data_IF_396091977168
#
_entry.id   IF_396091977168
#
_cell.length_a   1.000
_cell.length_b   1.000
_cell.length_c   1.000
_cell.angle_alpha   90.00
_cell.angle_beta   90.00
_cell.angle_gamma   90.00
#
_symmetry.space_group_name_H-M   'P 1'
#
loop_
_entity.id
_entity.type
_entity.pdbx_description
1 polymer ?
#
# COMPACT_ATOMS: atom_id res chain seq x y z
N UNK A 1 -4.37 20.70 -8.42
CA UNK A 1 -2.85 19.69 -8.93
C UNK A 1 -2.51 19.37 -7.52
N UNK A 2 -2.08 18.27 -7.63
CA UNK A 2 -1.36 17.29 -6.18
C UNK A 2 -0.01 17.85 -6.44
N UNK A 3 0.21 18.49 -4.90
CA UNK A 3 1.72 18.77 -4.66
C UNK A 3 2.31 17.49 -3.71
N UNK A 4 3.28 16.40 -4.30
CA UNK A 4 3.70 15.61 -3.86
C UNK A 4 4.84 15.66 -3.22
N UNK A 5 5.17 15.34 -1.73
CA UNK A 5 6.60 14.68 -0.85
C UNK A 5 6.82 13.37 -1.47
N UNK A 6 8.19 13.58 -2.52
CA UNK A 6 8.48 12.17 -3.12
C UNK A 6 9.54 11.39 -2.48
N UNK A 7 9.52 10.29 -2.20
CA UNK A 7 10.47 9.39 -1.30
C UNK A 7 10.82 8.13 -2.10
N UNK A 8 11.98 8.60 -2.78
CA UNK A 8 13.22 7.31 -3.79
C UNK A 8 13.71 6.46 -2.64
N UNK A 9 12.68 5.18 -3.05
CA UNK A 9 13.44 3.88 -2.39
C UNK A 9 14.28 3.39 -2.48
N UNK A 10 14.76 4.02 -3.54
CA UNK A 10 16.13 3.01 -4.18
C UNK A 10 17.64 3.99 -3.20
N UNK A 11 16.72 5.71 -2.95
CA UNK A 11 17.96 6.23 -2.44
C UNK A 11 18.16 5.88 -0.75
N UNK A 12 16.51 5.66 -0.21
CA UNK A 12 16.56 4.74 1.19
C UNK A 12 17.30 4.24 0.87
N UNK A 13 16.54 2.64 0.16
CA UNK A 13 17.47 1.24 0.65
C UNK A 13 19.35 1.93 0.55
N UNK A 14 20.06 2.50 -0.44
CA UNK A 14 21.32 2.65 -0.57
C UNK A 14 21.47 3.74 0.97
N UNK A 15 20.84 4.04 1.47
CA UNK A 15 21.18 5.09 2.97
C UNK A 15 20.55 3.96 4.07
N UNK A 16 19.62 3.10 4.18
CA UNK A 16 19.52 2.23 4.94
C UNK A 16 20.44 1.70 6.48
N UNK A 17 21.64 1.25 5.76
CA UNK A 17 22.73 0.67 6.49
C UNK A 17 23.20 1.87 7.68
N UNK A 18 23.62 3.33 7.28
CA UNK A 18 24.14 4.08 7.86
C UNK A 18 22.45 4.74 9.00
N UNK A 19 21.44 4.47 8.51
CA UNK A 19 20.31 4.79 9.21
C UNK A 19 20.05 3.65 10.22
N UNK A 20 19.96 2.38 10.39
CA UNK A 20 20.30 1.65 10.77
C UNK A 20 21.67 1.11 12.17
N UNK A 21 22.46 1.90 11.74
CA UNK A 21 23.96 2.08 12.42
C UNK A 21 23.28 3.13 14.07
N UNK A 22 23.07 4.08 13.13
CA UNK A 22 22.29 5.61 13.75
C UNK A 22 21.84 5.04 15.01
N UNK A 23 20.75 4.12 14.38
CA UNK A 23 19.26 4.03 15.13
C UNK A 23 19.61 2.67 16.25
N UNK A 24 20.99 2.42 15.58
CA UNK A 24 20.98 0.98 16.83
C UNK A 24 20.00 -0.46 16.79
N UNK A 25 19.29 -0.01 15.62
CA UNK A 25 18.10 -0.77 15.34
C UNK A 25 17.47 -1.04 13.45
N UNK A 26 17.15 -1.81 12.72
CA UNK A 26 16.44 -1.63 11.32
C UNK A 26 15.42 -0.56 11.71
N UNK A 27 15.14 0.06 10.53
CA UNK A 27 13.90 0.95 10.41
C UNK A 27 13.36 0.45 9.88
N UNK A 28 12.03 0.29 10.32
CA UNK A 28 10.53 -0.76 10.10
C UNK A 28 9.44 -0.18 9.56
N UNK A 29 9.62 1.40 10.30
CA UNK A 29 8.01 2.04 9.89
C UNK A 29 8.64 3.39 9.39
N UNK A 30 8.28 4.12 8.47
CA UNK A 30 8.49 5.19 7.65
C UNK A 30 7.17 6.11 7.70
N UNK A 31 6.83 7.21 8.71
CA UNK A 31 6.09 7.77 7.96
C UNK A 31 6.14 9.15 7.95
N UNK A 32 5.52 9.44 7.00
CA UNK A 32 5.76 10.89 6.03
C UNK A 32 4.06 11.73 6.24
N UNK A 33 4.45 12.77 6.43
CA UNK A 33 3.88 13.63 6.87
C UNK A 33 3.67 14.84 5.95
N UNK A 34 2.83 14.83 4.63
CA UNK A 34 2.87 16.80 3.78
C UNK A 34 2.11 17.51 4.39
N UNK A 35 2.35 18.27 5.37
CA UNK A 35 2.47 19.47 5.98
C UNK A 35 1.98 20.71 4.95
N UNK A 36 2.66 20.91 3.82
CA UNK A 36 2.59 22.14 3.21
C UNK A 36 1.07 22.80 3.11
N UNK A 37 0.94 24.05 2.96
CA UNK A 37 -0.11 24.93 3.06
C UNK A 37 -0.97 24.51 1.59
N UNK A 38 -1.93 24.39 1.26
CA UNK A 38 -3.04 24.17 0.28
C UNK A 38 -3.82 25.42 0.05
N UNK A 39 -4.00 25.03 -1.25
CA UNK A 39 -4.61 26.23 -1.30
C UNK A 39 -6.30 25.85 -1.94
N UNK A 40 -6.95 26.55 -2.24
CA UNK A 40 -8.38 25.97 -3.26
C UNK A 40 -8.30 25.12 -4.25
N UNK A 41 -6.95 24.82 -4.88
CA UNK A 41 -6.66 24.41 -6.15
C UNK A 41 -5.89 23.29 -6.11
N UNK A 42 -4.74 23.35 -4.93
CA UNK A 42 -4.04 22.34 -4.64
C UNK A 42 -4.22 21.13 -3.26
N UNK A 43 -4.27 19.72 -3.64
CA UNK A 43 -3.96 18.89 -2.46
C UNK A 43 -2.70 18.39 -1.96
N UNK A 44 -2.03 18.31 -0.87
CA UNK A 44 -0.74 17.59 -0.26
C UNK A 44 -1.09 15.77 -1.12
N UNK A 45 0.08 15.38 -1.42
CA UNK A 45 0.28 14.16 -0.89
C UNK A 45 1.55 13.62 -0.63
N UNK A 46 1.93 12.31 -0.83
CA UNK A 46 2.88 10.95 -0.71
C UNK A 46 3.33 9.98 -1.41
N UNK A 47 4.09 10.66 -2.53
CA UNK A 47 4.51 9.61 -3.99
C UNK A 47 5.84 9.22 -3.56
N UNK A 48 5.70 7.43 -3.68
CA UNK A 48 7.08 6.86 -3.38
C UNK A 48 7.27 6.37 -4.76
N UNK A 49 8.64 6.37 -5.10
CA UNK A 49 9.14 5.91 -6.68
C UNK A 49 10.45 5.19 -6.39
N UNK A 50 10.72 4.08 -7.39
CA UNK A 50 11.51 3.10 -7.08
C UNK A 50 11.81 2.00 -6.66
N UNK A 51 10.44 1.63 -5.65
CA UNK A 51 10.14 0.78 -4.78
C UNK A 51 9.81 -0.66 -4.95
N UNK A 52 10.56 -0.85 -6.28
CA UNK A 52 10.32 -2.67 -6.45
C UNK A 52 11.16 -3.43 -5.57
N UNK A 53 12.30 -2.66 -4.70
CA UNK A 53 13.55 -3.42 -3.90
C UNK A 53 12.80 -2.74 -2.50
N UNK A 54 12.65 -3.46 -1.66
CA UNK A 54 12.90 -2.88 0.17
C UNK A 54 13.49 -3.53 0.55
N UNK A 55 13.96 -2.82 1.99
CA UNK A 55 14.49 -3.25 3.17
C UNK A 55 14.40 -4.95 3.21
N UNK A 56 15.41 -5.72 3.69
CA UNK A 56 15.28 -7.37 4.09
C UNK A 56 14.45 -7.33 5.19
N UNK A 57 14.28 -6.70 6.34
CA UNK A 57 14.00 -5.82 7.49
C UNK A 57 12.62 -5.57 7.14
N UNK A 58 11.95 -5.42 6.29
CA UNK A 58 10.35 -5.01 5.87
C UNK A 58 10.40 -3.31 6.27
N UNK A 59 9.32 -3.05 5.50
CA UNK A 59 9.01 -1.66 5.83
C UNK A 59 7.64 -1.60 5.79
N UNK A 60 7.43 -1.05 6.87
CA UNK A 60 5.56 -0.01 6.72
C UNK A 60 5.93 1.45 5.88
N UNK A 61 5.37 1.90 5.42
CA UNK A 61 5.25 3.32 4.84
C UNK A 61 4.14 3.70 5.90
N UNK A 62 3.74 4.80 6.39
CA UNK A 62 2.53 5.28 7.04
C UNK A 62 2.66 6.90 6.48
N UNK A 63 1.43 7.32 5.80
CA UNK A 63 1.14 8.89 6.05
C UNK A 63 -0.18 9.02 6.19
N UNK A 64 -0.60 10.45 7.18
CA UNK A 64 -2.11 10.93 7.00
C UNK A 64 -2.53 11.71 5.85
N UNK A 65 -1.49 11.79 4.30
CA UNK A 65 -2.11 11.90 3.04
C UNK A 65 -2.05 10.69 1.75
N UNK A 66 -3.23 11.36 0.77
CA UNK A 66 -2.88 10.11 -0.03
C UNK A 66 -1.69 10.07 -0.67
N UNK A 67 -1.49 8.66 -1.00
CA UNK A 67 -0.28 7.76 -1.04
C UNK A 67 -0.71 7.71 -2.66
N UNK A 68 1.06 7.72 -3.56
CA UNK A 68 0.89 8.04 -4.91
C UNK A 68 2.09 6.86 -4.77
N UNK A 69 1.93 5.41 -5.65
CA UNK A 69 2.85 4.69 -5.83
C UNK A 69 3.18 4.49 -7.05
N UNK A 70 4.21 4.75 -7.54
CA UNK A 70 4.75 4.79 -9.19
C UNK A 70 5.66 3.50 -9.42
N UNK A 71 5.28 2.92 -10.03
CA UNK A 71 5.79 1.76 -10.81
C UNK A 71 5.75 0.91 -10.23
N UNK A 72 6.53 -0.09 -10.13
CA UNK A 72 6.67 -1.59 -9.32
C UNK A 72 6.96 -1.33 -7.59
N UNK A 73 6.31 -2.14 -7.01
CA UNK A 73 6.65 -2.23 -5.61
C UNK A 73 6.69 -3.56 -4.86
N UNK A 74 7.88 -3.86 -3.90
CA UNK A 74 8.04 -5.18 -2.58
C UNK A 74 7.87 -5.83 -4.17
N UNK A 75 8.92 -5.60 -5.63
CA UNK A 75 8.36 -7.26 -6.64
C UNK A 75 9.88 -7.38 -7.23
N UNK A 76 10.60 -7.78 -6.39
CA UNK A 76 11.83 -8.56 -6.85
C UNK A 76 11.50 -9.02 -8.31
N UNK A 77 12.26 -9.49 -9.34
CA UNK A 77 12.38 -9.44 -11.07
C UNK A 77 11.61 -11.13 -10.81
N UNK A 78 11.74 -11.79 -10.16
CA UNK A 78 10.80 -13.19 -9.88
C UNK A 78 9.55 -12.95 -9.68
N UNK A 79 8.82 -11.93 -9.04
CA UNK A 79 7.62 -12.01 -8.77
C UNK A 79 6.75 -11.15 -9.93
N UNK A 80 7.30 -9.98 -10.57
CA UNK A 80 6.32 -9.63 -11.67
C UNK A 80 5.86 -10.29 -12.48
N UNK A 81 4.29 -9.87 -12.48
CA UNK A 81 3.10 -10.57 -13.23
C UNK A 81 2.82 -11.47 -12.44
N UNK A 82 3.53 -11.82 -11.76
CA UNK A 82 2.89 -13.40 -10.90
C UNK A 82 2.51 -13.25 -9.47
N UNK A 83 1.22 -14.05 -8.51
CA UNK A 83 0.82 -14.41 -7.30
C UNK A 83 2.29 -14.71 -6.81
N UNK A 84 3.29 -15.04 -7.09
CA UNK A 84 4.73 -15.81 -6.35
C UNK A 84 5.09 -14.93 -5.27
N UNK A 85 5.02 -14.57 -4.01
CA UNK A 85 5.19 -13.77 -3.24
C UNK A 85 6.73 -14.04 -2.36
N UNK A 86 6.78 -15.17 -2.54
CA UNK A 86 7.86 -15.84 -1.78
C UNK A 86 9.62 -14.78 -1.88
N UNK A 87 9.75 -14.53 -2.48
CA UNK A 87 11.25 -13.58 -1.88
C UNK A 87 10.60 -11.61 -1.81
N UNK A 88 9.32 -11.50 -1.48
CA UNK A 88 9.10 -9.88 -1.25
C UNK A 88 9.38 -10.09 0.35
N UNK A 89 9.32 -8.87 0.44
CA UNK A 89 9.68 -8.14 1.97
C UNK A 89 8.40 -7.91 2.52
N UNK A 90 8.33 -8.19 4.05
CA UNK A 90 7.01 -7.88 4.33
C UNK A 90 6.41 -5.80 4.98
N UNK A 91 6.27 -6.12 3.84
CA UNK A 91 5.56 -4.89 3.80
C UNK A 91 3.95 -4.42 3.92
N UNK A 92 3.81 -2.90 3.78
CA UNK A 92 2.28 -2.24 4.83
C UNK A 92 2.53 -0.90 3.98
N UNK A 93 1.33 -0.84 3.19
CA UNK A 93 1.15 0.72 3.10
C UNK A 93 -0.04 1.15 4.05
N UNK A 94 0.15 2.25 4.67
CA UNK A 94 -1.09 3.08 5.68
C UNK A 94 -1.20 4.35 5.37
N UNK A 95 -2.25 4.70 4.36
CA UNK A 95 -2.51 5.99 4.18
C UNK A 95 -4.19 6.44 3.57
N UNK A 96 -3.94 7.93 3.58
CA UNK A 96 -5.64 8.23 3.41
C UNK A 96 -6.27 7.80 2.36
N UNK A 97 -5.90 7.43 1.10
CA UNK A 97 -5.99 7.03 -0.14
C UNK A 97 -5.41 6.54 -0.82
N UNK A 98 -4.92 5.38 -1.74
CA UNK A 98 -4.30 5.07 -2.22
C UNK A 98 -4.51 5.00 -3.87
N UNK A 99 -3.96 5.59 -4.53
CA UNK A 99 -3.31 5.23 -6.17
C UNK A 99 -1.60 5.17 -6.86
N UNK A 100 -2.32 3.90 -7.51
CA UNK A 100 -1.24 3.32 -8.30
C UNK A 100 -0.98 4.01 -9.80
N UNK A 101 0.35 4.40 -9.95
CA UNK A 101 0.71 5.13 -10.92
C UNK A 101 2.04 4.13 -11.86
N UNK A 102 1.26 3.19 -13.05
CA UNK A 102 2.90 2.75 -13.93
C UNK A 102 4.14 3.46 -13.69
N UNK A 103 5.17 2.79 -14.01
CA UNK A 103 6.71 3.33 -14.54
C UNK A 103 6.68 4.60 -15.37
N UNK A 104 5.30 4.43 -16.22
CA UNK A 104 5.32 5.50 -17.27
C UNK A 104 4.80 6.46 -17.47
N UNK A 105 3.61 6.82 -15.72
CA UNK A 105 3.41 8.17 -15.67
C UNK A 105 4.54 9.44 -15.62
N UNK A 106 3.78 10.51 -16.09
CA UNK A 106 4.77 11.75 -15.83
C UNK A 106 3.74 12.46 -15.20
N UNK A 107 4.13 13.35 -14.55
CA UNK A 107 3.21 14.64 -13.49
C UNK A 107 2.69 15.35 -14.69
N UNK A 108 3.76 15.88 -15.79
CA UNK A 108 3.22 16.38 -16.88
C UNK A 108 1.87 15.93 -17.64
N UNK A 109 1.27 14.48 -17.28
CA UNK A 109 0.38 14.11 -18.19
C UNK A 109 -0.89 14.33 -17.03
N UNK A 110 -0.63 14.40 -16.02
CA UNK A 110 -2.15 14.57 -15.51
C UNK A 110 -3.47 15.44 -16.02
N UNK A 111 -2.90 16.25 -16.81
CA UNK A 111 -4.18 16.95 -17.57
C UNK A 111 -4.32 16.00 -18.81
N UNK A 112 -3.71 14.93 -19.22
CA UNK A 112 -4.11 14.80 -20.52
C UNK A 112 -4.76 13.40 -20.72
N UNK A 113 -5.71 13.52 -21.50
CA UNK A 113 -6.58 12.30 -21.69
C UNK A 113 -6.40 11.19 -22.43
N UNK A 114 -4.62 10.87 -22.60
CA UNK A 114 -4.12 9.48 -23.02
C UNK A 114 -2.88 9.17 -22.33
N UNK A 115 -3.18 8.40 -21.49
CA UNK A 115 -1.98 8.22 -20.41
C UNK A 115 -2.18 6.44 -20.66
N UNK A 116 -1.51 5.95 -21.30
CA UNK A 116 -1.95 4.61 -21.65
C UNK A 116 -0.53 3.92 -20.50
N UNK A 117 -0.75 3.00 -19.87
CA UNK A 117 -0.36 2.98 -18.68
C UNK A 117 1.02 1.30 -19.18
N UNK A 118 1.99 0.87 -17.97
CA UNK A 118 2.11 -0.12 -17.99
C UNK A 118 2.22 -0.94 -16.87
N UNK A 119 2.33 -2.44 -17.14
CA UNK A 119 1.99 -3.23 -16.49
C UNK A 119 2.60 -2.85 -15.16
N UNK A 120 1.93 -3.22 -13.72
CA UNK A 120 2.43 -3.14 -12.71
C UNK A 120 2.11 -3.79 -11.85
N UNK A 121 2.99 -4.34 -10.88
CA UNK A 121 2.93 -5.33 -9.79
C UNK A 121 3.32 -4.46 -8.48
N UNK A 122 2.46 -5.15 -7.18
CA UNK A 122 2.74 -4.27 -5.84
C UNK A 122 2.18 -5.78 -4.76
N UNK A 123 3.20 -5.55 -4.18
CA UNK A 123 2.96 -6.95 -2.93
C UNK A 123 3.40 -6.12 -1.40
N UNK A 124 2.16 -6.09 -1.29
CA UNK A 124 1.62 -5.37 0.39
C UNK A 124 0.49 -5.22 0.91
N UNK A 125 0.87 -5.21 2.42
CA UNK A 125 -0.58 -4.75 2.98
C UNK A 125 -1.03 -3.75 3.06
N UNK A 126 -2.50 -3.18 2.32
CA UNK A 126 -2.46 -1.99 2.43
C UNK A 126 -3.98 -1.20 3.06
N UNK A 127 -3.65 -0.47 4.04
CA UNK A 127 -4.48 -0.34 4.85
C UNK A 127 -4.83 1.18 4.55
N UNK A 128 -6.14 2.03 4.09
CA UNK A 128 -6.85 3.13 3.57
C UNK A 128 -7.83 3.47 3.89
N UNK A 129 -8.24 4.93 3.33
CA UNK A 129 -9.84 5.32 3.32
C UNK A 129 -10.39 4.60 2.11
N UNK A 130 -11.81 5.01 2.16
CA UNK A 130 -12.49 5.02 0.57
C UNK A 130 -13.17 6.27 0.40
N UNK A 131 -14.10 6.51 -0.72
CA UNK A 131 -15.08 7.82 -0.51
C UNK A 131 -16.41 6.80 -0.88
N UNK A 132 -16.99 6.81 0.56
CA UNK A 132 -18.25 6.43 0.61
C UNK A 132 -19.21 6.39 -0.39
N UNK A 133 -20.14 5.68 -0.66
CA UNK A 133 -21.37 5.55 -1.89
C UNK A 133 -22.31 6.32 -1.35
N UNK A 134 -23.01 7.33 -1.71
CA UNK A 134 -23.89 8.44 -1.40
C UNK A 134 -25.46 8.46 -1.86
N UNK A 135 -25.68 7.12 -2.64
CA UNK A 135 -26.86 7.19 -3.09
C UNK A 135 -26.91 7.73 -4.61
N UNK A 136 -25.82 9.33 -4.60
CA UNK A 136 -25.92 9.72 -6.25
C UNK A 136 -24.81 9.06 -6.38
N UNK A 137 -23.80 8.39 -5.80
CA UNK A 137 -22.73 7.77 -6.45
C UNK A 137 -21.89 6.69 -6.04
N UNK A 138 -21.10 5.84 -6.68
CA UNK A 138 -21.05 4.24 -6.15
C UNK A 138 -18.91 4.49 -5.92
N UNK A 139 -18.80 4.12 -4.59
CA UNK A 139 -17.75 4.12 -4.39
C UNK A 139 -16.99 3.05 -5.49
N UNK A 140 -17.17 2.58 -5.91
CA UNK A 140 -16.36 1.65 -6.80
C UNK A 140 -15.87 0.41 -6.23
N UNK A 141 -16.15 -0.14 -5.17
CA UNK A 141 -15.99 -0.60 -4.38
C UNK A 141 -14.60 -1.50 -3.77
N UNK A 142 -13.82 -2.90 -3.67
CA UNK A 142 -12.72 -3.29 -3.61
C UNK A 142 -11.85 -2.77 -5.31
N UNK A 143 -12.73 -3.06 -6.51
CA UNK A 143 -12.01 -2.62 -7.45
C UNK A 143 -11.60 -1.30 -7.83
N UNK A 144 -12.28 -0.56 -6.78
CA UNK A 144 -10.98 1.13 -7.33
C UNK A 144 -10.56 1.94 -5.72
N UNK A 145 -10.52 0.17 -5.07
CA UNK A 145 -10.11 0.67 -3.75
C UNK A 145 -8.48 0.81 -3.77
N UNK A 146 -7.21 0.64 -5.02
CA UNK A 146 -6.75 1.06 -5.49
C UNK A 146 -6.93 1.98 -6.87
N UNK A 147 -6.95 3.22 -6.49
CA UNK A 147 -7.48 4.37 -7.50
C UNK A 147 -6.33 4.11 -8.95
N UNK A 148 -6.68 4.25 -9.81
CA UNK A 148 -5.95 4.22 -11.28
C UNK A 148 -6.27 5.84 -11.78
N UNK A 149 -4.88 6.17 -12.26
CA UNK A 149 -5.40 7.36 -13.04
C UNK A 149 -5.02 7.38 -14.85
N UNK A 150 -4.29 5.85 -15.03
CA UNK A 150 -3.84 5.89 -16.22
C UNK A 150 -4.90 5.53 -17.15
N UNK A 151 -5.18 4.82 -18.31
CA UNK A 151 -5.61 3.81 -19.34
C UNK A 151 -4.47 2.42 -19.40
N UNK A 152 -5.17 1.75 -18.68
CA UNK A 152 -5.10 0.38 -18.49
C UNK A 152 -5.58 -0.85 -19.66
N UNK A 153 -5.69 -0.40 -20.46
CA UNK A 153 -6.59 -1.37 -21.64
C UNK A 153 -5.49 -2.27 -22.15
N UNK A 154 -5.34 -3.27 -22.17
CA UNK A 154 -4.75 -4.44 -22.58
C UNK A 154 -3.42 -4.55 -21.44
N UNK A 155 -3.86 -3.84 -20.20
CA UNK A 155 -2.33 -3.87 -19.14
C UNK A 155 -2.84 -4.48 -18.13
N UNK A 156 -2.46 -5.08 -16.93
CA UNK A 156 -2.26 -6.09 -16.34
C UNK A 156 -1.49 -5.22 -14.86
N UNK A 157 -3.00 -4.90 -14.22
CA UNK A 157 -2.54 -4.63 -12.72
C UNK A 157 -2.17 -5.83 -11.56
N UNK A 158 -1.16 -6.50 -11.06
CA UNK A 158 -1.10 -7.53 -10.46
C UNK A 158 -1.09 -6.96 -9.13
N UNK A 159 -1.74 -7.03 -7.84
CA UNK A 159 -1.53 -7.31 -6.72
C UNK A 159 -1.69 -8.35 -6.18
N UNK A 160 -0.57 -8.44 -5.02
CA UNK A 160 -0.71 -9.57 -3.91
C UNK A 160 -0.38 -9.02 -2.48
N UNK A 161 -1.79 -8.70 -1.83
CA UNK A 161 -1.76 -8.84 -0.30
C UNK A 161 -3.37 -8.82 0.28
N UNK A 162 -3.06 -7.82 1.00
CA UNK A 162 -4.51 -8.07 2.14
C UNK A 162 -4.65 -6.02 2.25
N UNK A 163 -5.68 -5.90 1.78
CA UNK A 163 -6.67 -4.81 1.81
C UNK A 163 -7.78 -4.50 2.82
N UNK A 164 -7.51 -3.30 3.68
CA UNK A 164 -8.07 -2.58 4.76
C UNK A 164 -8.81 -1.57 4.58
N UNK A 165 -10.43 -1.90 4.22
CA UNK A 165 -10.99 -0.33 4.25
C UNK A 165 -11.60 -0.29 5.63
N UNK A 166 -10.82 0.96 6.25
CA UNK A 166 -10.96 0.87 7.77
C UNK A 166 -11.45 2.25 8.31
N UNK A 167 -11.79 3.36 7.10
CA UNK A 167 -12.37 4.66 6.78
C UNK A 167 -12.71 5.33 5.84
N UNK A 168 -13.47 6.58 5.89
CA UNK A 168 -13.69 7.45 4.78
C UNK A 168 -12.20 8.40 4.53
N UNK A 169 -12.16 8.31 3.41
CA UNK A 169 -10.66 9.12 3.03
C UNK A 169 -11.23 11.07 3.49
N UNK A 170 -10.55 11.49 3.66
CA UNK A 170 -10.44 13.36 4.26
C UNK A 170 -9.77 14.04 3.28
N UNK A 171 -8.89 13.58 2.32
CA UNK A 171 -8.10 14.19 1.87
C UNK A 171 -8.52 13.87 0.30
N UNK A 172 -8.22 12.81 -0.02
CA UNK A 172 -8.67 12.25 -1.57
C UNK A 172 -10.19 11.90 -1.13
N UNK A 173 -11.21 12.86 -1.38
CA UNK A 173 -12.45 12.92 -1.21
C UNK A 173 -13.57 12.72 -1.96
N UNK A 174 -13.04 13.35 -3.93
CA UNK A 174 -13.46 13.57 -4.97
C UNK A 174 -14.23 12.09 -5.17
N UNK A 175 -15.24 11.69 -5.54
CA UNK A 175 -15.70 10.69 -5.74
C UNK A 175 -15.61 10.14 -7.17
N UNK A 176 -15.41 8.71 -7.75
CA UNK A 176 -15.38 8.39 -9.18
C UNK A 176 -16.14 8.74 -9.97
N UNK A 177 -15.37 9.53 -10.89
CA UNK A 177 -15.62 10.22 -11.85
C UNK A 177 -16.78 9.04 -13.15
N UNK A 178 -17.73 9.48 -13.58
CA UNK A 178 -18.54 8.80 -14.55
C UNK A 178 -17.61 8.34 -15.60
N UNK A 179 -18.77 7.38 -16.47
CA UNK A 179 -17.40 6.78 -17.92
C UNK A 179 -16.90 7.97 -18.18
N UNK A 180 -15.39 7.24 -18.51
CA UNK A 180 -14.53 7.77 -19.32
C UNK A 180 -13.60 8.67 -18.82
N UNK A 181 -13.19 8.17 -17.32
CA UNK A 181 -11.81 9.45 -16.51
C UNK A 181 -10.91 8.40 -16.68
N UNK A 182 -10.71 7.09 -16.83
CA UNK A 182 -9.86 6.64 -16.76
C UNK A 182 -10.59 4.91 -18.15
N UNK A 183 -9.74 4.04 -18.14
CA UNK A 183 -9.84 2.63 -19.05
C UNK A 183 -9.36 1.91 -17.92
N UNK A 184 -10.27 0.85 -16.90
CA UNK A 184 -9.68 -0.34 -15.82
C UNK A 184 -9.05 -0.89 -16.79
N UNK A 185 -7.75 -1.56 -15.94
CA UNK A 185 -7.26 -2.86 -16.33
C UNK A 185 -8.23 -4.71 -16.99
N UNK A 186 -7.64 -4.88 -18.21
CA UNK A 186 -8.60 -5.52 -18.55
C UNK A 186 -8.60 -6.71 -17.95
N UNK A 187 -7.88 -6.72 -16.84
CA UNK A 187 -7.62 -8.33 -15.94
C UNK A 187 -7.31 -6.98 -14.28
N UNK A 188 -7.44 -7.45 -13.11
CA UNK A 188 -7.46 -6.95 -12.15
C UNK A 188 -6.48 -8.38 -11.03
N UNK A 189 -5.75 -8.66 -11.64
CA UNK A 189 -4.93 -9.80 -11.20
C UNK A 189 -4.80 -9.68 -9.50
N UNK A 190 -5.68 -9.81 -8.63
CA UNK A 190 -5.29 -9.62 -7.15
C UNK A 190 -5.51 -10.80 -6.83
N UNK A 191 -4.71 -11.25 -6.13
CA UNK A 191 -4.09 -12.07 -5.12
C UNK A 191 -3.99 -11.98 -3.61
N UNK A 192 -3.88 -13.20 -2.40
CA UNK A 192 -3.79 -13.21 -1.38
C UNK A 192 -2.09 -13.42 -1.20
N UNK A 193 -1.24 -12.36 -0.24
CA UNK A 193 0.16 -12.63 -0.41
C UNK A 193 0.40 -13.47 0.63
N UNK A 194 0.64 -15.08 0.38
CA UNK A 194 0.98 -16.35 1.14
C UNK A 194 2.14 -15.83 2.38
N UNK A 195 2.77 -15.33 2.19
CA UNK A 195 4.15 -14.73 3.36
C UNK A 195 2.62 -14.09 4.28
N UNK A 196 1.67 -13.89 4.32
CA UNK A 196 1.07 -13.10 5.68
C UNK A 196 0.29 -14.29 6.27
N UNK A 197 0.38 -15.25 6.02
CA UNK A 197 0.64 -16.87 6.90
C UNK A 197 1.61 -17.13 7.61
N UNK A 198 2.59 -16.62 7.65
CA UNK A 198 3.71 -16.59 8.48
C UNK A 198 3.61 -15.40 9.35
N UNK A 199 4.23 -15.25 10.88
CA UNK A 199 3.92 -14.32 11.82
C UNK A 199 4.90 -13.59 11.32
N UNK A 200 6.08 -14.02 11.33
CA UNK A 200 7.23 -13.66 10.66
C UNK A 200 7.54 -13.05 9.37
N UNK A 201 6.86 -12.80 8.65
CA UNK A 201 6.46 -12.40 7.55
C UNK A 201 5.16 -11.10 7.27
N UNK A 202 4.59 -10.84 8.40
CA UNK A 202 3.89 -9.79 8.51
C UNK A 202 4.07 -8.44 8.89
N UNK A 203 3.93 -7.64 7.86
CA UNK A 203 4.61 -6.02 7.74
C UNK A 203 4.53 -5.78 9.27
N UNK A 204 5.28 -4.68 9.39
CA UNK A 204 6.13 -3.98 10.70
C UNK A 204 5.00 -3.41 10.95
N UNK A 205 4.59 -3.43 12.38
CA UNK A 205 3.00 -3.05 13.19
C UNK A 205 1.61 -3.46 12.61
N UNK A 206 2.00 -5.33 12.02
CA UNK A 206 0.39 -4.89 11.38
C UNK A 206 -0.38 -5.40 13.08
N UNK A 207 -1.57 -4.88 12.98
CA UNK A 207 -2.63 -5.10 14.16
C UNK A 207 -2.89 -6.72 14.35
N UNK A 208 -2.25 -6.99 15.89
CA UNK A 208 -2.81 -8.07 16.33
C UNK A 208 -4.29 -7.80 16.94
N UNK A 209 -4.71 -9.31 16.66
CA UNK A 209 -5.65 -9.43 17.79
C UNK A 209 -5.46 -10.54 19.04
N UNK A 210 -5.47 -9.91 20.42
CA UNK A 210 -4.89 -11.07 21.01
C UNK A 210 -5.69 -11.23 22.27
N UNK A 211 -6.16 -12.79 22.61
CA UNK A 211 -7.36 -13.14 23.77
C UNK A 211 -6.36 -13.60 24.51
N UNK A 212 -6.89 -12.96 26.04
CA UNK A 212 -5.84 -13.31 27.10
C UNK A 212 -6.80 -14.40 27.68
N UNK A 213 -6.09 -15.40 27.97
CA UNK A 213 -6.66 -16.76 28.88
C UNK A 213 -6.45 -16.67 30.22
N UNK A 214 -7.26 -16.49 30.98
CA UNK A 214 -6.95 -16.74 32.44
C UNK A 214 -7.35 -17.98 32.86
N UNK A 215 -6.18 -19.15 33.02
CA UNK A 215 -6.50 -20.22 33.94
C UNK A 215 -5.80 -20.26 35.56
N UNK A 216 -6.43 -21.27 36.15
CA UNK A 216 -6.31 -20.91 37.16
C UNK A 216 -4.87 -22.76 37.53
N UNK A 217 -3.95 -22.10 38.18
CA UNK A 217 -2.93 -23.52 38.50
C UNK A 217 -3.91 -24.54 39.60
N UNK A 218 -4.25 -25.74 38.89
CA UNK A 218 -4.61 -26.64 39.91
C UNK A 218 -3.79 -27.65 39.94
N UNK A 219 -2.65 -27.80 41.09
CA UNK A 219 -1.87 -28.61 41.82
C UNK A 219 -2.96 -30.09 42.39
N UNK A 220 -2.89 -30.53 41.18
CA UNK A 220 -3.07 -32.34 41.50
C UNK A 220 -2.41 -32.72 42.36
N UNK A 221 -3.18 -33.45 43.46
CA UNK A 221 -1.94 -33.89 44.93
C UNK A 221 -1.49 -35.51 44.31
N UNK A 222 -0.34 -35.53 44.58
CA UNK A 222 0.02 -36.69 44.43
C UNK A 222 -1.22 -37.54 44.70
N UNK A 223 -1.64 -39.25 44.00
CA UNK A 223 -2.51 -40.02 44.27
C UNK A 223 -3.65 -40.28 44.26
N UNK A 224 -4.25 -38.67 43.69
CA UNK A 224 -6.09 -38.70 43.70
C UNK A 224 -6.24 -39.72 42.89
N UNK A 225 -6.88 -40.82 42.81
CA UNK A 225 -7.94 -41.54 41.94
C UNK A 225 -9.14 -41.36 41.76
N UNK A 226 -9.59 -40.00 40.29
CA UNK A 226 -10.59 -40.61 40.07
C UNK A 226 -11.00 -41.01 38.36
#
# INVERSE_FOLDING_TARGET
MVQATEIDLQQFNSSYGGLTTALGRPVKILYVADLRTQTVSTESGVSLVHGQILPSAGLTIATLNPLYVKGHYNAPDSCLGTTNTAPTCPASLICDAITILSDKWTDGNSTNSSRVANDTTINAAILAGIVPSDGSYYSGGLENFLRLMENWNSRILTFNGSLAALFPSRIATSPFGGVGVYSPPQQRAFSFDFNFKDVNKLPPGTPQLRTAIRAAWNMTQANSTQ
#
